data_IF_033003366641
#
_entry.id   IF_033003366641
#
_cell.length_a   1.000
_cell.length_b   1.000
_cell.length_c   1.000
_cell.angle_alpha   90.00
_cell.angle_beta   90.00
_cell.angle_gamma   90.00
#
_symmetry.space_group_name_H-M   'P 1'
#
loop_
_entity.id
_entity.type
_entity.pdbx_description
1 polymer ?
#
# COMPACT_ATOMS: atom_id res chain seq x y z
N UNK A 1 -11.76 5.37 -19.40
CA UNK A 1 -9.88 6.07 -19.12
C UNK A 1 -9.10 4.35 -19.00
N UNK A 2 -8.89 4.42 -20.24
CA UNK A 2 -7.98 3.09 -20.86
C UNK A 2 -6.86 3.04 -21.23
N UNK A 3 -6.45 4.07 -20.87
CA UNK A 3 -4.85 5.04 -21.34
C UNK A 3 -3.72 4.81 -20.26
N UNK A 4 -4.07 4.53 -19.15
CA UNK A 4 -3.09 4.17 -17.85
C UNK A 4 -2.56 3.32 -17.53
N UNK A 5 -1.38 3.33 -17.43
CA UNK A 5 -0.63 1.97 -17.21
C UNK A 5 -1.14 1.04 -15.66
N UNK A 6 -1.96 2.16 -14.64
CA UNK A 6 -2.88 1.77 -13.58
C UNK A 6 -3.94 2.02 -14.00
N UNK A 7 -4.74 1.53 -14.17
CA UNK A 7 -6.82 2.56 -14.07
C UNK A 7 -6.78 2.40 -13.12
N UNK A 8 -7.42 3.61 -12.74
CA UNK A 8 -7.90 4.30 -11.23
C UNK A 8 -9.53 3.48 -11.06
N UNK A 9 -10.32 4.53 -10.39
CA UNK A 9 -11.98 5.07 -10.30
C UNK A 9 -12.58 4.25 -9.25
N UNK A 10 -13.52 4.25 -8.85
CA UNK A 10 -14.67 3.47 -7.85
C UNK A 10 -14.86 1.86 -8.59
N UNK A 11 -15.28 2.03 -9.54
CA UNK A 11 -15.92 0.72 -9.98
C UNK A 11 -14.52 0.03 -9.88
N UNK A 12 -13.46 0.55 -10.37
CA UNK A 12 -11.95 -0.47 -10.29
C UNK A 12 -11.92 -0.70 -9.08
N UNK A 13 -11.80 -0.15 -7.89
CA UNK A 13 -11.35 -0.51 -6.42
C UNK A 13 -12.46 -1.25 -5.83
N UNK A 14 -13.80 -0.93 -6.16
CA UNK A 14 -14.56 -1.86 -5.79
C UNK A 14 -14.49 -3.43 -6.31
N UNK A 15 -13.89 -3.77 -7.69
CA UNK A 15 -13.55 -5.45 -7.76
C UNK A 15 -12.93 -5.37 -7.58
N UNK A 16 -11.12 -4.94 -7.08
CA UNK A 16 -10.53 -5.45 -6.80
C UNK A 16 -10.54 -5.53 -5.01
N UNK A 17 -11.26 -4.83 -4.08
CA UNK A 17 -11.37 -4.76 -2.82
C UNK A 17 -12.83 -6.11 -2.86
N UNK A 18 -13.01 -6.97 -3.59
CA UNK A 18 -14.38 -8.03 -3.57
C UNK A 18 -12.97 -8.93 -3.69
N UNK A 19 -11.98 -9.10 -4.62
CA UNK A 19 -11.15 -9.92 -4.59
C UNK A 19 -10.28 -10.33 -3.19
N UNK A 20 -9.64 -9.52 -2.68
CA UNK A 20 -9.59 -9.28 -1.19
C UNK A 20 -10.62 -9.90 -0.41
N UNK A 21 -11.84 -9.63 -0.40
CA UNK A 21 -12.79 -9.58 0.55
C UNK A 21 -13.18 -11.36 0.25
N UNK A 22 -13.45 -11.56 -0.61
CA UNK A 22 -13.86 -13.16 -1.27
C UNK A 22 -12.60 -14.17 -0.70
N UNK A 23 -10.96 -13.49 -0.24
CA UNK A 23 -10.08 -14.62 0.32
C UNK A 23 -9.20 -15.10 -0.79
N UNK A 24 -9.29 -14.69 -2.05
CA UNK A 24 -8.62 -14.92 -2.85
C UNK A 24 -7.06 -14.57 -3.35
N UNK A 25 -6.74 -13.43 -2.22
CA UNK A 25 -5.35 -13.14 -2.01
C UNK A 25 -5.22 -12.31 -0.93
N UNK A 26 -4.26 -12.68 -0.23
CA UNK A 26 -3.79 -12.13 1.18
C UNK A 26 -2.77 -11.04 0.29
N UNK A 27 -2.81 -9.23 0.60
CA UNK A 27 -1.90 -8.56 0.61
C UNK A 27 -1.43 -8.11 1.58
N UNK A 28 -1.56 -8.80 2.77
CA UNK A 28 -1.19 -8.13 4.32
C UNK A 28 0.26 -8.20 4.11
N UNK A 29 0.84 -9.14 4.07
CA UNK A 29 2.56 -9.43 3.98
C UNK A 29 3.32 -8.41 2.99
N UNK A 30 2.63 -7.49 1.63
CA UNK A 30 3.10 -6.79 1.30
C UNK A 30 3.50 -5.37 2.51
N UNK A 31 3.06 -5.49 3.56
CA UNK A 31 3.05 -4.30 4.38
C UNK A 31 4.26 -5.11 5.28
N UNK A 32 5.62 -4.29 4.63
CA UNK A 32 6.93 -4.84 5.48
C UNK A 32 7.31 -3.98 6.86
N UNK A 33 6.71 -2.58 6.37
CA UNK A 33 6.42 -1.35 7.88
C UNK A 33 5.52 -1.04 7.72
N UNK A 34 5.55 -0.51 9.24
CA UNK A 34 4.79 0.62 9.67
C UNK A 34 5.13 1.60 10.65
N UNK A 35 4.65 2.79 10.33
CA UNK A 35 4.93 4.34 11.14
C UNK A 35 3.63 4.69 11.50
N UNK A 36 3.72 5.73 12.75
CA UNK A 36 2.95 6.51 13.50
C UNK A 36 2.81 7.61 12.29
N UNK A 37 1.71 8.09 12.08
CA UNK A 37 1.82 9.83 11.24
C UNK A 37 3.07 10.92 11.90
N UNK A 38 3.06 10.82 12.90
CA UNK A 38 3.98 11.54 13.62
C UNK A 38 5.67 11.19 13.01
N UNK A 39 6.18 10.21 12.56
CA UNK A 39 7.14 9.30 12.36
C UNK A 39 7.26 9.41 10.55
N UNK A 40 6.11 10.46 10.03
CA UNK A 40 6.44 10.58 8.49
C UNK A 40 7.60 10.28 7.99
N UNK A 41 8.14 11.28 8.32
CA UNK A 41 9.38 11.81 7.65
C UNK A 41 10.55 10.60 7.29
N UNK A 42 10.87 9.81 8.80
CA UNK A 42 11.44 8.51 8.82
C UNK A 42 11.28 7.07 8.07
N UNK A 43 9.66 7.51 7.60
CA UNK A 43 9.07 6.64 7.02
C UNK A 43 9.75 6.72 5.63
N UNK A 44 9.66 7.81 5.25
CA UNK A 44 9.85 8.24 3.44
C UNK A 44 11.43 8.28 3.44
N UNK A 45 12.38 8.49 4.56
CA UNK A 45 13.64 8.19 4.87
C UNK A 45 14.15 6.60 4.38
N UNK A 46 13.20 5.74 4.71
CA UNK A 46 13.22 4.56 4.52
C UNK A 46 13.01 4.06 3.60
N UNK A 47 12.08 4.33 2.91
CA UNK A 47 11.58 4.14 1.82
C UNK A 47 12.18 4.25 0.52
N UNK A 48 12.15 5.84 0.48
CA UNK A 48 13.69 6.34 -0.52
C UNK A 48 14.73 5.90 -0.78
N UNK A 49 15.56 5.51 0.14
CA UNK A 49 16.86 5.04 0.24
C UNK A 49 17.13 3.16 0.48
N UNK A 50 15.58 2.85 0.10
CA UNK A 50 15.16 1.22 0.11
C UNK A 50 15.93 0.42 1.41
N UNK A 51 16.35 1.10 2.25
CA UNK A 51 17.06 0.26 3.61
C UNK A 51 15.69 -0.94 3.88
N UNK A 52 16.34 -1.71 4.58
CA UNK A 52 16.01 -2.85 5.86
C UNK A 52 15.08 -3.85 5.03
N UNK A 53 15.08 -3.78 3.64
CA UNK A 53 14.48 -4.74 2.43
C UNK A 53 13.13 -4.29 2.48
N UNK A 54 12.60 -2.85 2.12
CA UNK A 54 11.41 -2.13 2.16
C UNK A 54 10.69 -2.53 1.14
N UNK A 55 9.75 -2.71 1.37
CA UNK A 55 8.44 -3.38 0.24
C UNK A 55 7.40 -2.30 -0.09
N UNK A 56 6.82 -1.85 1.23
CA UNK A 56 5.76 -1.52 1.50
C UNK A 56 5.35 -0.49 2.92
N UNK A 57 5.36 0.66 3.08
CA UNK A 57 5.40 1.38 4.11
C UNK A 57 3.78 1.72 4.38
N UNK A 58 3.27 1.00 5.49
CA UNK A 58 1.80 2.10 5.99
C UNK A 58 2.13 3.07 7.26
N UNK A 59 1.19 4.17 6.82
CA UNK A 59 1.40 5.58 7.62
C UNK A 59 -0.11 4.82 8.64
N UNK A 60 0.38 4.83 9.78
CA UNK A 60 -1.14 4.83 10.75
C UNK A 60 -1.26 6.12 11.68
N UNK A 61 -2.58 6.34 11.15
CA UNK A 61 -2.88 7.84 11.82
C UNK A 61 -2.57 7.84 13.44
N UNK A 62 -2.66 7.18 14.17
CA UNK A 62 -2.83 6.79 15.71
C UNK A 62 -1.74 5.79 16.34
#
# INVERSE_FOLDING_TARGET
INTALCPGGKERMRRLLNIVASGRVNLGPLVSHEYRLDDIVAAYDLFANQRDNVLKVAIKPH
#
